data_IF_542109677814
#
_entry.id   IF_542109677814
#
_cell.length_a   1.000
_cell.length_b   1.000
_cell.length_c   1.000
_cell.angle_alpha   90.00
_cell.angle_beta   90.00
_cell.angle_gamma   90.00
#
_symmetry.space_group_name_H-M   'P 1'
#
loop_
_entity.id
_entity.type
_entity.pdbx_description
1 polymer ?
#
# COMPACT_ATOMS: atom_id res chain seq x y z
N UNK A 1 29.73 0.23 -0.41
CA UNK A 1 29.47 1.76 -1.04
C UNK A 1 28.85 1.89 -2.17
N UNK A 2 29.33 1.27 -3.39
CA UNK A 2 28.95 0.94 -4.66
C UNK A 2 27.26 0.40 -4.61
N UNK A 3 26.83 -0.70 -3.98
CA UNK A 3 25.87 -1.18 -4.09
C UNK A 3 24.42 -0.17 -3.11
N UNK A 4 25.26 0.29 -2.26
CA UNK A 4 23.88 1.20 -0.93
C UNK A 4 23.25 2.03 -2.53
N UNK A 5 24.92 2.52 -3.32
CA UNK A 5 24.39 3.53 -4.58
C UNK A 5 23.50 2.87 -5.06
N UNK A 6 23.75 1.41 -5.87
CA UNK A 6 22.66 1.26 -7.03
C UNK A 6 21.42 0.77 -6.60
N UNK A 7 21.56 0.35 -5.05
CA UNK A 7 19.87 0.13 -4.56
C UNK A 7 19.08 1.63 -4.18
N UNK A 8 19.95 3.02 -4.21
CA UNK A 8 19.48 3.90 -4.13
C UNK A 8 18.58 4.53 -5.52
N UNK A 9 19.77 4.15 -6.65
CA UNK A 9 19.60 4.80 -8.05
C UNK A 9 17.42 3.52 -8.44
N UNK A 10 18.11 2.77 -8.45
CA UNK A 10 16.90 2.05 -8.45
C UNK A 10 15.46 2.04 -8.06
N UNK A 11 15.78 2.75 -6.53
CA UNK A 11 14.45 3.14 -5.61
C UNK A 11 14.20 3.94 -6.17
N UNK A 12 14.83 4.73 -6.33
CA UNK A 12 14.47 6.72 -7.58
C UNK A 12 13.64 6.15 -8.77
N UNK A 13 14.33 5.39 -9.46
CA UNK A 13 13.40 4.95 -10.54
C UNK A 13 12.06 4.16 -10.58
N UNK A 14 11.84 3.38 -9.85
CA UNK A 14 10.88 2.89 -9.35
C UNK A 14 10.18 3.72 -8.60
N UNK A 15 10.73 4.39 -8.35
CA UNK A 15 9.28 6.18 -7.48
C UNK A 15 9.06 6.74 -8.59
N UNK A 16 9.93 7.32 -9.79
CA UNK A 16 9.15 8.01 -10.55
C UNK A 16 8.66 7.28 -11.34
N UNK A 17 8.58 6.22 -11.79
CA UNK A 17 8.06 5.48 -12.54
C UNK A 17 6.67 4.96 -12.03
N UNK A 18 6.08 4.45 -10.96
CA UNK A 18 5.06 4.32 -9.99
C UNK A 18 4.53 5.67 -9.68
N UNK A 19 4.95 6.71 -9.45
CA UNK A 19 4.73 8.14 -9.66
C UNK A 19 3.97 8.77 -10.95
N UNK A 20 4.43 7.93 -11.83
CA UNK A 20 4.23 8.85 -13.17
C UNK A 20 2.47 7.87 -13.23
N UNK A 21 2.50 6.59 -12.81
CA UNK A 21 0.90 6.18 -12.98
C UNK A 21 0.37 6.60 -11.88
N UNK A 22 0.45 7.03 -11.06
CA UNK A 22 0.18 7.58 -9.74
C UNK A 22 -1.06 8.77 -10.32
N UNK A 23 -0.08 9.69 -10.70
CA UNK A 23 -0.45 11.13 -11.26
C UNK A 23 -1.34 10.74 -12.29
N UNK A 24 -1.34 9.88 -13.18
CA UNK A 24 -2.05 9.55 -14.45
C UNK A 24 -3.36 9.35 -14.16
N UNK A 25 -3.10 7.87 -13.21
CA UNK A 25 -4.66 7.28 -13.22
C UNK A 25 -5.28 7.00 -11.67
N UNK A 26 -4.50 8.03 -10.37
CA UNK A 26 -4.79 7.82 -9.25
C UNK A 26 -4.60 8.92 -8.86
N UNK A 27 -4.16 9.07 -7.22
CA UNK A 27 -3.61 10.44 -6.72
C UNK A 27 -2.71 10.48 -5.76
N UNK A 28 -2.74 11.07 -5.32
CA UNK A 28 -1.66 11.66 -4.50
C UNK A 28 -0.97 10.55 -3.26
N UNK A 29 -2.07 10.14 -2.61
CA UNK A 29 -2.25 9.02 -1.06
C UNK A 29 -1.27 7.77 -2.05
N UNK A 30 -2.12 7.11 -3.45
CA UNK A 30 -1.36 5.91 -3.86
C UNK A 30 0.33 6.38 -4.26
N UNK A 31 0.43 7.83 -4.31
CA UNK A 31 1.99 7.82 -4.62
C UNK A 31 2.43 7.84 -3.66
N UNK A 32 2.24 8.05 -2.40
CA UNK A 32 3.24 8.15 -1.53
C UNK A 32 2.93 7.26 -0.93
N UNK A 33 2.09 6.04 -1.00
CA UNK A 33 2.04 4.64 -0.32
C UNK A 33 3.20 3.84 -1.59
N UNK A 34 3.13 4.11 -2.62
CA UNK A 34 4.20 3.45 -3.42
C UNK A 34 5.50 3.43 -3.23
N UNK A 35 5.53 4.92 -2.76
CA UNK A 35 7.44 5.31 -2.52
C UNK A 35 7.52 4.63 -1.09
N UNK A 36 6.13 5.00 -0.05
CA UNK A 36 6.78 4.52 1.33
C UNK A 36 7.21 2.46 0.81
N UNK A 37 6.82 2.23 0.56
CA UNK A 37 6.42 0.66 -0.21
C UNK A 37 8.12 0.52 -0.87
N UNK A 38 8.59 1.14 -1.83
CA UNK A 38 9.97 1.44 -2.60
C UNK A 38 10.53 1.34 -1.25
N UNK A 39 10.54 2.32 -0.48
CA UNK A 39 11.37 2.49 0.34
C UNK A 39 11.62 1.26 1.61
N UNK A 40 10.55 0.71 1.69
CA UNK A 40 10.79 -0.30 2.92
C UNK A 40 11.75 -1.62 1.99
N UNK A 41 10.81 -2.22 0.36
CA UNK A 41 11.90 -3.28 0.32
C UNK A 41 13.19 -2.66 -0.42
N UNK A 42 13.93 -1.12 -0.31
CA UNK A 42 15.10 -0.99 -0.43
C UNK A 42 16.06 -1.29 0.41
N UNK A 43 15.28 -1.33 1.90
CA UNK A 43 15.75 -1.30 3.41
C UNK A 43 16.05 -3.34 3.43
N UNK A 44 15.62 -4.44 3.08
CA UNK A 44 15.90 -5.57 2.95
C UNK A 44 17.01 -6.41 3.05
N UNK A 45 17.23 -7.36 4.00
CA UNK A 45 18.58 -8.10 3.61
C UNK A 45 18.70 -8.19 2.33
N UNK A 46 17.81 -8.93 1.52
CA UNK A 46 17.67 -9.13 -0.07
C UNK A 46 17.20 -8.06 -0.41
N UNK A 47 17.69 -6.88 -1.49
CA UNK A 47 16.92 -6.08 -1.86
C UNK A 47 16.38 -6.73 -3.02
N UNK A 48 14.76 -6.61 -3.22
CA UNK A 48 13.92 -7.33 -4.37
C UNK A 48 14.13 -7.17 -5.62
N UNK A 49 14.34 -5.64 -5.86
CA UNK A 49 13.91 -5.47 -7.00
C UNK A 49 15.52 -5.23 -7.73
N UNK A 50 17.02 -5.22 -7.25
CA UNK A 50 17.94 -5.54 -7.71
C UNK A 50 18.07 -6.42 -8.84
N UNK A 51 17.24 -7.80 -8.89
CA UNK A 51 16.59 -8.86 -9.70
C UNK A 51 15.68 -8.78 -10.58
N UNK A 52 15.74 -8.74 -11.91
CA UNK A 52 14.31 -8.75 -12.51
C UNK A 52 14.41 -7.46 -13.37
N UNK A 53 13.10 -7.46 -14.46
CA UNK A 53 12.82 -6.12 -14.78
C UNK A 53 12.07 -4.86 -13.89
N UNK A 54 12.18 -3.79 -14.38
CA UNK A 54 12.04 -2.46 -13.52
C UNK A 54 10.36 -2.28 -13.32
N UNK A 55 9.74 -2.73 -14.86
CA UNK A 55 8.53 -2.32 -15.20
C UNK A 55 7.71 -3.43 -14.54
N UNK A 56 8.03 -4.90 -14.29
CA UNK A 56 7.47 -5.74 -13.46
C UNK A 56 7.77 -5.43 -11.92
N UNK A 57 8.08 -4.68 -11.52
CA UNK A 57 8.21 -4.38 -10.33
C UNK A 57 7.07 -3.20 -10.06
N UNK A 58 7.89 -1.83 -10.40
CA UNK A 58 6.81 -1.19 -10.51
C UNK A 58 4.96 -1.20 -10.78
N UNK A 59 4.44 -1.90 -11.88
CA UNK A 59 3.39 -2.68 -11.81
C UNK A 59 2.99 -3.67 -10.75
N UNK A 60 3.96 -4.46 -10.34
CA UNK A 60 3.77 -5.14 -8.95
C UNK A 60 3.43 -4.45 -7.87
N UNK A 61 4.18 -3.66 -7.14
CA UNK A 61 4.19 -2.20 -6.55
C UNK A 61 2.50 -2.00 -6.57
N UNK A 62 1.90 -1.00 -7.77
CA UNK A 62 1.01 -0.30 -7.72
C UNK A 62 0.07 -1.37 -7.77
N UNK A 63 0.41 -2.60 -8.20
CA UNK A 63 -1.08 -3.83 -7.89
C UNK A 63 -1.03 -4.33 -6.52
N UNK A 64 0.18 -4.39 -5.94
CA UNK A 64 0.04 -4.94 -4.74
C UNK A 64 -1.08 -3.81 -3.63
N UNK A 65 -0.87 -2.73 -3.97
CA UNK A 65 -1.24 -1.14 -2.71
C UNK A 65 -3.11 -1.29 -3.73
N UNK A 66 -3.18 -1.57 -4.93
CA UNK A 66 -4.90 -1.33 -5.56
C UNK A 66 -5.36 -2.39 -4.74
N UNK A 67 -4.70 -3.78 -4.71
CA UNK A 67 -5.33 -4.97 -4.46
C UNK A 67 -5.89 -4.80 -3.32
N UNK A 68 -5.16 -3.85 -1.73
CA UNK A 68 -5.64 -4.09 -0.95
C UNK A 68 -6.90 -3.27 -0.56
N UNK A 69 -6.73 -1.93 -1.29
CA UNK A 69 -7.20 -0.72 -1.03
C UNK A 69 -8.81 -0.58 -2.11
N UNK A 70 -9.01 -2.03 -2.67
CA UNK A 70 -10.50 -1.69 -3.38
C UNK A 70 -9.98 -1.17 -4.85
N UNK A 71 -9.05 -0.74 -5.73
CA UNK A 71 -8.34 -0.24 -6.30
C UNK A 71 -9.25 -0.72 -7.59
N UNK A 72 -9.59 -2.03 -8.19
CA UNK A 72 -10.04 -2.94 -9.14
C UNK A 72 -11.66 -2.35 -8.36
N UNK A 73 -12.17 -2.19 -7.73
CA UNK A 73 -13.69 -2.30 -7.65
C UNK A 73 -13.98 -0.75 -8.00
N UNK A 74 -14.99 -0.75 -9.00
CA UNK A 74 -15.67 0.57 -9.68
C UNK A 74 -15.96 1.22 -8.68
N UNK A 75 -16.98 0.57 -7.64
CA UNK A 75 -17.59 1.68 -6.51
C UNK A 75 -16.55 2.32 -5.55
N UNK A 76 -15.46 2.13 -5.87
CA UNK A 76 -14.12 2.45 -4.97
C UNK A 76 -13.50 4.10 -5.81
N UNK A 77 -12.67 4.94 -5.34
CA UNK A 77 -12.48 6.43 -6.20
C UNK A 77 -11.25 5.94 -5.07
N UNK A 78 -9.69 6.23 -6.11
CA UNK A 78 -9.98 6.72 -7.06
C UNK A 78 -9.97 4.65 -8.06
N UNK A 79 -10.30 4.35 -8.97
CA UNK A 79 -10.48 3.45 -9.81
C UNK A 79 -9.64 3.56 -10.96
N UNK A 80 -9.21 2.13 -11.37
CA UNK A 80 -8.15 1.52 -12.25
C UNK A 80 -8.02 -0.04 -12.27
N UNK A 81 -7.89 -0.41 -13.65
CA UNK A 81 -8.13 -1.60 -13.92
C UNK A 81 -6.86 -2.49 -13.46
N UNK A 82 -6.60 -3.65 -13.21
CA UNK A 82 -5.48 -4.58 -13.47
C UNK A 82 -5.19 -4.55 -14.98
N UNK A 83 -5.66 -4.15 -16.28
CA UNK A 83 -5.49 -4.03 -17.12
C UNK A 83 -4.49 -2.14 -17.08
N UNK A 84 -5.30 -1.66 -17.06
CA UNK A 84 -4.60 -0.10 -17.06
C UNK A 84 -3.07 -0.61 -16.11
N UNK A 85 -2.87 -0.91 -15.32
CA UNK A 85 -1.65 -0.50 -14.44
C UNK A 85 -0.88 -1.72 -15.60
N UNK A 86 -1.60 -3.08 -16.13
CA UNK A 86 -0.35 -3.71 -16.71
C UNK A 86 -0.34 -3.04 -18.46
N UNK A 87 -1.18 -2.39 -19.26
CA UNK A 87 -0.65 -1.84 -20.20
C UNK A 87 0.25 -0.73 -19.98
N UNK A 88 0.43 0.06 -19.12
CA UNK A 88 1.10 1.07 -18.51
C UNK A 88 2.13 0.75 -18.34
N UNK A 89 3.09 -0.01 -17.96
CA UNK A 89 3.73 -0.80 -17.59
C UNK A 89 4.64 -1.52 -18.96
N UNK A 90 3.61 -1.87 -19.68
CA UNK A 90 4.12 -3.25 -20.71
C UNK A 90 4.33 -4.50 -20.17
N UNK A 91 3.23 -4.51 -19.01
CA UNK A 91 3.47 -6.49 -18.69
C UNK A 91 2.32 -6.72 -19.00
N UNK A 92 2.39 -8.60 -18.25
CA UNK A 92 1.40 -9.13 -18.84
C UNK A 92 0.67 -9.41 -17.12
N UNK A 93 -1.02 -9.54 -16.66
CA UNK A 93 -1.63 -9.49 -15.47
C UNK A 93 -0.82 -10.81 -15.13
N UNK A 94 -0.07 -12.31 -15.28
CA UNK A 94 0.18 -13.21 -14.91
C UNK A 94 1.92 -12.86 -13.91
N UNK A 95 2.36 -12.20 -14.68
CA UNK A 95 3.77 -11.84 -13.78
C UNK A 95 3.29 -11.06 -13.26
N UNK A 96 2.75 -9.90 -13.48
CA UNK A 96 2.82 -8.92 -12.55
C UNK A 96 1.23 -9.12 -11.31
N UNK A 97 0.52 -9.80 -11.39
CA UNK A 97 0.04 -10.42 -10.25
C UNK A 97 0.52 -11.40 -9.38
N UNK A 98 1.35 -12.35 -9.78
CA UNK A 98 2.67 -13.17 -9.35
C UNK A 98 3.66 -12.44 -8.07
N UNK A 99 3.61 -11.31 -9.29
CA UNK A 99 4.96 -10.55 -8.05
C UNK A 99 4.49 -9.58 -7.61
N UNK A 100 3.35 -9.41 -7.62
CA UNK A 100 2.30 -8.41 -6.73
C UNK A 100 2.04 -9.03 -5.40
N UNK A 101 1.90 -10.73 -5.16
CA UNK A 101 1.37 -10.99 -4.10
C UNK A 101 3.00 -11.52 -3.61
N UNK A 102 4.15 -11.50 -4.28
CA UNK A 102 5.31 -11.67 -3.27
C UNK A 102 6.02 -10.23 -2.85
N UNK A 103 5.38 -9.05 -2.83
CA UNK A 103 5.33 -8.20 -2.00
C UNK A 103 4.26 -7.85 -1.28
N UNK A 104 3.01 -8.48 -1.07
CA UNK A 104 1.76 -8.84 -0.29
C UNK A 104 2.56 -9.66 1.20
N UNK A 105 3.10 -10.84 0.83
CA UNK A 105 3.49 -11.98 1.59
C UNK A 105 4.66 -11.22 2.25
N UNK A 106 5.60 -10.64 1.67
CA UNK A 106 6.87 -9.82 2.27
C UNK A 106 6.34 -9.30 2.98
N UNK A 107 5.74 -8.29 3.41
CA UNK A 107 5.24 -6.98 4.06
C UNK A 107 3.88 -7.85 4.78
N UNK A 108 3.36 -8.69 4.43
CA UNK A 108 2.21 -9.07 5.57
C UNK A 108 0.99 -8.24 5.03
N UNK A 109 1.27 -7.58 3.90
CA UNK A 109 -0.23 -7.15 3.83
C UNK A 109 -1.51 -7.75 3.85
N UNK A 110 -2.73 -7.03 4.19
CA UNK A 110 -3.76 -7.37 3.39
C UNK A 110 -4.89 -6.35 3.63
N UNK A 111 -6.03 -6.57 3.49
CA UNK A 111 -7.21 -5.20 3.32
C UNK A 111 -7.49 -4.52 4.81
N UNK A 112 -7.10 -3.32 4.77
CA UNK A 112 -7.17 -2.36 6.18
C UNK A 112 -6.10 -2.49 6.79
N UNK A 113 -4.81 -2.53 6.15
CA UNK A 113 -2.98 -2.85 6.55
C UNK A 113 -3.14 -1.08 7.45
N UNK A 114 -2.41 -1.44 8.35
CA UNK A 114 -2.47 -0.08 8.89
C UNK A 114 -1.48 0.89 8.48
N UNK A 115 -0.54 0.54 7.99
CA UNK A 115 0.88 1.23 7.22
C UNK A 115 0.73 1.55 6.17
N UNK A 116 -0.39 0.47 4.82
CA UNK A 116 -0.81 0.62 3.29
C UNK A 116 -1.74 1.15 2.98
N UNK A 117 -2.61 1.32 3.73
CA UNK A 117 -4.29 1.78 3.60
C UNK A 117 -4.45 2.57 3.18
N UNK A 118 -4.79 3.59 2.16
CA UNK A 118 -5.35 4.67 1.94
C UNK A 118 -5.77 5.30 2.78
N UNK A 119 -6.02 6.94 2.66
CA UNK A 119 -6.86 7.38 3.64
C UNK A 119 -8.39 7.01 4.06
N UNK A 120 -8.60 7.01 2.59
CA UNK A 120 -10.23 6.90 2.44
C UNK A 120 -10.26 5.25 3.06
N UNK A 121 -9.50 3.97 3.14
CA UNK A 121 -9.58 2.50 3.36
C UNK A 121 -9.34 2.99 4.73
N UNK A 122 -8.72 3.56 5.40
CA UNK A 122 -8.39 4.05 7.11
C UNK A 122 -9.40 4.41 7.52
N UNK A 123 -10.25 5.65 7.19
CA UNK A 123 -11.24 6.54 7.39
C UNK A 123 -12.81 5.51 7.73
N UNK A 124 -13.04 4.65 6.29
CA UNK A 124 -14.28 3.55 6.48
C UNK A 124 -13.67 1.93 6.48
N UNK A 125 -12.54 2.41 7.54
CA UNK A 125 -12.17 0.82 8.02
C UNK A 125 -13.11 0.20 9.04
N UNK A 126 -13.73 -0.87 8.99
CA UNK A 126 -14.55 -1.47 9.85
C UNK A 126 -13.97 -1.62 11.70
N UNK A 127 -12.87 -1.39 11.64
CA UNK A 127 -12.23 -1.48 12.29
C UNK A 127 -11.58 -0.32 13.37
N UNK A 128 -12.05 0.80 12.42
CA UNK A 128 -11.67 2.19 13.10
C UNK A 128 -13.09 2.61 14.63
N UNK A 129 -13.38 1.76 14.90
CA UNK A 129 -14.63 1.82 16.07
C UNK A 129 -13.95 0.80 17.08
N UNK A 130 -13.18 0.22 16.99
CA UNK A 130 -12.95 -0.89 17.99
C UNK A 130 -11.69 -0.45 18.36
N UNK A 131 -11.36 -0.73 20.01
CA UNK A 131 -10.28 -0.25 20.88
C UNK A 131 -10.34 -1.25 21.71
N UNK A 132 -9.12 -1.65 22.45
CA UNK A 132 -8.42 -2.59 23.16
C UNK A 132 -8.50 -2.10 24.64
N UNK A 133 -9.85 -2.49 25.25
CA UNK A 133 -9.82 -2.02 26.64
C UNK A 133 -9.39 -3.20 27.88
N UNK A 134 -8.49 -3.41 28.77
CA UNK A 134 -8.49 -4.55 29.64
C UNK A 134 -8.82 -5.81 28.82
N UNK A 135 -7.97 -6.19 27.62
CA UNK A 135 -7.77 -7.34 26.70
C UNK A 135 -8.81 -7.66 26.19
N UNK A 136 -10.11 -6.94 26.06
CA UNK A 136 -11.49 -7.29 25.35
C UNK A 136 -11.51 -6.24 24.20
N UNK A 137 -12.05 -6.43 22.98
CA UNK A 137 -11.95 -5.56 21.88
C UNK A 137 -13.75 -5.41 21.86
N UNK A 138 -14.00 -3.75 22.00
CA UNK A 138 -15.02 -3.39 22.03
C UNK A 138 -15.57 -1.87 21.04
N UNK A 139 -16.69 -1.85 20.67
CA UNK A 139 -16.49 -0.99 19.69
C UNK A 139 -16.92 0.21 20.63
N UNK A 140 -16.21 1.51 20.15
CA UNK A 140 -16.56 2.96 20.89
C UNK A 140 -17.78 3.26 20.94
N UNK A 141 -18.52 2.79 20.01
CA UNK A 141 -19.69 3.69 19.77
C UNK A 141 -20.95 2.99 20.98
N UNK A 142 -20.69 2.33 21.25
CA UNK A 142 -20.99 1.19 22.52
C UNK A 142 -20.88 1.59 23.81
N UNK A 143 -19.71 2.45 24.20
CA UNK A 143 -19.26 2.45 25.31
C UNK A 143 -20.04 3.81 26.11
N UNK A 144 -20.27 4.23 27.39
CA UNK A 144 -20.32 5.52 27.91
C UNK A 144 -19.34 6.55 27.48
N UNK A 145 -20.40 7.88 27.68
CA UNK A 145 -19.45 9.36 27.35
C UNK A 145 -18.52 9.16 28.06
N UNK A 146 -18.26 8.97 28.82
CA UNK A 146 -16.88 9.37 30.03
C UNK A 146 -15.92 8.71 29.68
N UNK A 147 -16.12 7.09 29.29
CA UNK A 147 -15.07 6.71 28.46
C UNK A 147 -14.76 6.50 27.19
N UNK A 148 -15.50 7.19 26.14
CA UNK A 148 -15.37 7.79 24.97
C UNK A 148 -14.79 9.14 25.10
N UNK A 149 -14.94 10.20 26.05
CA UNK A 149 -13.64 10.64 26.30
C UNK A 149 -12.20 10.76 26.42
N UNK A 150 -12.00 10.00 27.33
CA UNK A 150 -10.68 9.12 27.52
C UNK A 150 -9.82 8.73 26.66
N UNK A 151 -11.01 7.89 25.98
CA UNK A 151 -10.15 7.22 24.77
C UNK A 151 -9.45 8.32 23.54
N UNK A 152 -10.48 9.00 23.18
CA UNK A 152 -10.35 10.47 22.41
C UNK A 152 -8.77 11.12 22.99
N UNK A 153 -8.81 11.41 24.22
CA UNK A 153 -7.33 11.84 24.95
C UNK A 153 -6.23 11.21 24.76
N UNK A 154 -6.59 10.37 24.79
CA UNK A 154 -4.88 9.11 24.86
C UNK A 154 -4.69 8.46 23.27
N UNK A 155 -5.29 9.24 22.35
CA UNK A 155 -5.11 9.07 20.63
C UNK A 155 -4.57 10.10 20.63
N UNK A 156 -3.86 11.28 21.07
CA UNK A 156 -3.19 12.46 21.04
C UNK A 156 -1.65 11.75 20.83
#
# INVERSE_FOLDING_TARGET
>A
MKEKKIVEEKAQQLIGMTGGFCRQFLDEDYRQLCEKLIYKMSRKRVVPFLSGRMEIWASAVVYALGSINFLFDKSFKPYATAEDICNYFGTSKSTTSQKSKVIRDMFKMGYFDPEFSTQHMKDKSPFSNLVMINGLIVDKRHLPPEIQEMIKQEGK
#
